data_IF_208145289230
#
_entry.id   IF_208145289230
#
_cell.length_a   1.000
_cell.length_b   1.000
_cell.length_c   1.000
_cell.angle_alpha   90.00
_cell.angle_beta   90.00
_cell.angle_gamma   90.00
#
_symmetry.space_group_name_H-M   'P 1'
#
loop_
_entity.id
_entity.type
_entity.pdbx_description
1 polymer ?
#
# COMPACT_ATOMS: atom_id res chain seq x y z
N UNK A 1 12.12 -28.00 8.12
CA UNK A 1 10.92 -29.22 8.09
C UNK A 1 11.40 -30.34 7.26
N UNK A 2 11.08 -31.56 7.26
CA UNK A 2 11.19 -32.54 5.91
C UNK A 2 10.33 -32.54 4.95
N UNK A 3 10.84 -32.66 3.62
CA UNK A 3 10.19 -32.08 2.57
C UNK A 3 9.73 -34.15 1.82
N UNK A 4 8.82 -33.58 1.34
CA UNK A 4 8.07 -34.85 0.49
C UNK A 4 8.70 -34.65 -0.88
N UNK A 5 9.26 -36.07 -0.94
CA UNK A 5 9.80 -36.93 -2.58
C UNK A 5 8.60 -36.11 -3.75
N UNK A 6 8.78 -35.11 -4.72
CA UNK A 6 7.70 -35.13 -5.86
C UNK A 6 7.36 -34.08 -6.82
N UNK A 7 8.08 -32.81 -5.51
CA UNK A 7 7.84 -31.49 -6.48
C UNK A 7 9.64 -31.14 -6.49
N UNK A 8 9.89 -30.93 -8.31
CA UNK A 8 10.81 -30.19 -8.48
C UNK A 8 10.68 -29.01 -8.36
N UNK A 9 11.88 -28.40 -6.92
CA UNK A 9 11.38 -27.27 -6.80
C UNK A 9 12.62 -26.56 -7.87
N UNK A 10 11.80 -25.36 -9.06
CA UNK A 10 12.88 -24.66 -9.64
C UNK A 10 13.42 -23.15 -9.04
N UNK A 11 14.55 -23.12 -8.03
CA UNK A 11 14.41 -22.05 -7.17
C UNK A 11 14.58 -20.75 -7.84
N UNK A 12 13.90 -20.31 -8.75
CA UNK A 12 14.11 -18.77 -9.30
C UNK A 12 12.96 -18.59 -9.08
N UNK A 13 12.01 -18.95 -8.31
CA UNK A 13 10.32 -18.53 -8.30
C UNK A 13 10.43 -18.03 -6.18
N UNK A 14 11.24 -18.30 -6.00
CA UNK A 14 11.01 -17.82 -4.41
C UNK A 14 11.19 -16.40 -4.02
N UNK A 15 11.90 -15.70 -4.45
CA UNK A 15 12.16 -14.40 -3.41
C UNK A 15 11.35 -13.23 -3.95
N UNK A 16 10.33 -13.30 -4.17
CA UNK A 16 10.11 -11.87 -4.50
C UNK A 16 9.05 -11.20 -3.86
N UNK A 17 8.58 -12.00 -2.47
CA UNK A 17 7.35 -11.68 -1.59
C UNK A 17 7.90 -11.32 0.04
N UNK A 18 7.64 -10.02 0.69
CA UNK A 18 7.07 -9.94 1.69
C UNK A 18 6.56 -8.47 1.94
N UNK A 19 5.14 -8.76 2.14
CA UNK A 19 4.39 -7.64 2.99
C UNK A 19 3.59 -6.78 1.77
N UNK A 20 2.62 -7.74 1.25
CA UNK A 20 1.25 -7.20 0.90
C UNK A 20 0.74 -8.35 0.44
N UNK A 21 -0.92 -8.42 1.64
CA UNK A 21 -1.50 -9.25 1.24
C UNK A 21 -2.92 -9.00 0.62
N UNK A 22 -3.29 -9.25 0.05
CA UNK A 22 -4.88 -9.40 -0.34
C UNK A 22 -5.29 -10.25 -0.58
N UNK A 23 -6.65 -10.84 0.53
CA UNK A 23 -7.19 -12.14 1.24
C UNK A 23 -8.65 -11.90 0.60
N UNK A 24 -9.25 -12.87 -0.75
CA UNK A 24 -9.91 -13.20 -1.36
C UNK A 24 -9.45 -14.75 -1.77
N UNK A 25 -10.24 -15.65 -2.40
CA UNK A 25 -9.77 -17.35 -2.57
C UNK A 25 -9.86 -17.67 -3.82
N UNK A 26 -10.47 -18.55 -4.22
CA UNK A 26 -10.04 -19.56 -5.96
C UNK A 26 -10.96 -19.71 -6.66
N UNK A 27 -10.52 -19.98 -7.68
CA UNK A 27 -9.16 -19.98 -8.36
C UNK A 27 -9.10 -20.00 -10.31
N UNK A 28 -8.01 -18.94 -10.17
CA UNK A 28 -7.21 -19.81 -11.15
C UNK A 28 -5.98 -18.54 -12.12
N UNK A 29 -5.03 -18.85 -12.21
CA UNK A 29 -3.67 -18.82 -13.04
C UNK A 29 -3.10 -17.08 -12.50
N UNK A 30 -1.97 -17.50 -12.68
CA UNK A 30 -0.52 -16.70 -12.88
C UNK A 30 -0.61 -14.64 -11.86
N UNK A 31 -0.10 -14.51 -10.78
CA UNK A 31 -0.01 -13.79 -9.71
C UNK A 31 1.04 -12.83 -10.50
N UNK A 32 1.04 -11.83 -10.41
CA UNK A 32 1.60 -10.30 -10.20
C UNK A 32 1.60 -9.14 -9.34
N UNK A 33 3.00 -8.71 -9.26
CA UNK A 33 3.19 -7.80 -8.23
C UNK A 33 2.91 -6.26 -7.87
N UNK A 34 2.53 -5.62 -7.12
CA UNK A 34 2.38 -4.13 -6.88
C UNK A 34 3.77 -4.05 -5.95
N UNK A 35 4.06 -2.55 -6.23
CA UNK A 35 5.29 -2.03 -5.54
C UNK A 35 4.85 -1.06 -4.44
N UNK A 36 4.95 -1.29 -3.05
CA UNK A 36 5.51 -0.35 -2.41
C UNK A 36 6.63 -0.15 -1.87
N UNK A 37 6.72 1.34 -1.38
CA UNK A 37 7.98 1.77 -1.20
C UNK A 37 8.58 1.52 0.37
N UNK A 38 9.09 0.38 0.95
CA UNK A 38 10.19 0.44 2.05
C UNK A 38 10.64 1.41 2.16
N UNK A 39 10.64 2.40 3.52
CA UNK A 39 11.33 3.41 3.98
C UNK A 39 12.66 3.33 4.21
N UNK A 40 13.42 1.80 4.99
CA UNK A 40 14.12 1.73 5.85
C UNK A 40 15.34 1.74 5.19
N UNK A 41 15.51 1.27 3.76
CA UNK A 41 16.47 1.14 2.82
C UNK A 41 17.01 1.86 2.20
N UNK A 42 18.09 2.92 1.98
CA UNK A 42 18.94 3.97 1.24
C UNK A 42 19.38 3.45 -0.21
N UNK A 43 18.96 2.05 -0.35
CA UNK A 43 19.28 1.37 -1.51
C UNK A 43 18.33 1.49 -3.06
N UNK A 44 18.88 1.94 -4.32
CA UNK A 44 18.26 0.98 -5.57
C UNK A 44 18.75 0.17 -6.07
N UNK A 45 17.37 -0.36 -5.81
CA UNK A 45 17.32 -2.13 -6.19
C UNK A 45 16.19 -1.83 -7.82
N UNK A 46 17.22 -1.74 -8.67
CA UNK A 46 16.40 -1.46 -10.20
C UNK A 46 16.68 -3.71 -10.30
N UNK A 47 15.56 -3.90 -10.98
CA UNK A 47 15.00 -5.09 -11.70
C UNK A 47 14.26 -5.09 -12.68
N UNK A 48 14.75 -5.70 -13.84
CA UNK A 48 14.28 -5.21 -15.71
C UNK A 48 13.08 -6.24 -15.59
N UNK A 49 12.64 -5.81 -16.71
CA UNK A 49 11.53 -6.83 -17.49
C UNK A 49 11.52 -7.82 -18.71
N UNK A 50 10.57 -8.65 -19.24
CA UNK A 50 9.40 -8.34 -19.97
C UNK A 50 8.56 -10.00 -19.92
N UNK A 51 7.27 -9.95 -20.39
CA UNK A 51 6.68 -9.31 -21.74
C UNK A 51 5.35 -9.55 -21.30
N UNK A 52 4.43 -9.46 -22.11
CA UNK A 52 4.15 -8.94 -23.47
C UNK A 52 2.64 -8.41 -24.03
N UNK A 53 1.96 -7.98 -25.03
CA UNK A 53 2.60 -8.07 -26.38
C UNK A 53 2.06 -7.01 -27.42
N UNK A 54 1.36 -6.74 -28.39
CA UNK A 54 1.12 -5.87 -29.58
C UNK A 54 -0.57 -5.13 -29.54
N UNK A 55 -0.55 -4.08 -30.28
CA UNK A 55 -1.47 -3.06 -31.09
C UNK A 55 -3.12 -2.84 -30.13
N UNK A 56 -2.93 -1.46 -30.39
CA UNK A 56 -3.16 -0.37 -30.98
C UNK A 56 -3.47 1.06 -30.38
N UNK A 57 -3.30 1.66 -30.97
CA UNK A 57 -3.65 3.38 -30.40
C UNK A 57 -5.23 3.77 -30.48
N UNK A 58 -5.73 4.29 -29.76
CA UNK A 58 -6.53 5.74 -30.02
C UNK A 58 -7.44 6.28 -29.08
N UNK A 59 -7.42 7.61 -28.89
CA UNK A 59 -8.76 8.83 -28.72
C UNK A 59 -8.93 8.92 -27.08
N UNK A 60 -9.00 9.94 -26.69
CA UNK A 60 -9.65 9.88 -25.49
C UNK A 60 -11.28 10.04 -25.32
N UNK A 61 -11.52 9.06 -24.28
CA UNK A 61 -13.44 8.57 -24.44
C UNK A 61 -13.30 7.83 -23.63
N UNK A 62 -14.46 7.53 -23.00
CA UNK A 62 -14.56 5.90 -21.82
C UNK A 62 -14.46 4.83 -23.12
N UNK A 63 -13.76 3.83 -23.45
CA UNK A 63 -13.69 2.83 -24.28
C UNK A 63 -14.52 1.73 -23.62
N UNK A 64 -15.33 1.69 -24.64
CA UNK A 64 -15.68 0.38 -24.64
C UNK A 64 -15.17 -0.76 -25.08
N UNK A 65 -14.92 -1.92 -23.62
CA UNK A 65 -13.98 -3.11 -23.86
C UNK A 65 -14.76 -4.17 -24.70
N UNK A 66 -13.85 -5.15 -24.81
CA UNK A 66 -14.48 -5.80 -26.07
C UNK A 66 -15.48 -7.14 -25.17
N UNK A 67 -15.61 -6.84 -24.14
CA UNK A 67 -16.40 -7.60 -23.25
C UNK A 67 -17.81 -6.63 -22.42
N UNK A 68 -17.82 -5.42 -23.28
CA UNK A 68 -18.91 -4.43 -23.17
C UNK A 68 -18.28 -3.27 -22.10
N UNK A 69 -17.67 -3.89 -20.84
CA UNK A 69 -17.41 -3.29 -19.96
C UNK A 69 -16.50 -1.71 -19.80
N UNK A 70 -17.29 -0.37 -19.68
CA UNK A 70 -16.77 0.68 -19.89
C UNK A 70 -15.34 0.90 -19.07
N UNK A 71 -14.57 1.53 -19.50
CA UNK A 71 -12.98 1.77 -19.19
C UNK A 71 -12.69 3.04 -18.69
N UNK A 72 -12.10 3.68 -17.66
CA UNK A 72 -11.82 4.59 -17.32
C UNK A 72 -10.16 5.24 -17.59
N UNK A 73 -9.52 6.25 -17.72
CA UNK A 73 -8.10 6.89 -16.76
C UNK A 73 -8.35 6.62 -15.41
N UNK A 74 -7.80 6.45 -14.95
CA UNK A 74 -8.18 6.63 -13.16
C UNK A 74 -6.57 7.28 -12.89
N UNK A 75 -5.78 8.09 -12.92
CA UNK A 75 -4.52 8.51 -13.47
C UNK A 75 -4.96 10.03 -13.03
N UNK A 76 -4.74 10.48 -11.90
CA UNK A 76 -5.16 12.10 -11.34
C UNK A 76 -3.96 12.50 -11.78
N UNK A 77 -3.96 13.27 -13.30
CA UNK A 77 -2.75 13.53 -13.72
C UNK A 77 -2.87 15.42 -13.22
N UNK A 78 -3.76 15.81 -12.33
CA UNK A 78 -3.16 17.27 -11.52
C UNK A 78 -2.52 16.72 -10.41
N UNK A 79 -2.94 15.98 -9.80
CA UNK A 79 -2.10 15.33 -8.56
C UNK A 79 -0.87 15.21 -8.53
N UNK A 80 -0.79 14.23 -10.03
CA UNK A 80 0.66 14.33 -10.40
C UNK A 80 1.73 15.33 -10.92
N UNK A 81 0.90 16.37 -11.16
CA UNK A 81 1.47 17.41 -12.19
C UNK A 81 2.09 18.50 -10.62
N UNK A 82 1.52 18.18 -9.67
CA UNK A 82 1.66 18.78 -8.32
C UNK A 82 2.51 18.01 -7.04
N UNK A 83 2.37 16.82 -7.31
CA UNK A 83 3.87 15.93 -6.75
C UNK A 83 5.09 15.96 -7.13
N UNK A 84 5.16 16.27 -8.95
CA UNK A 84 6.00 16.40 -9.66
C UNK A 84 6.71 17.71 -9.14
N UNK A 85 5.96 19.03 -9.09
CA UNK A 85 6.59 20.11 -8.61
C UNK A 85 7.10 20.61 -7.37
N UNK A 86 6.38 19.55 -6.07
CA UNK A 86 7.28 19.82 -4.50
C UNK A 86 8.72 19.22 -5.07
N UNK A 87 9.31 20.42 -3.78
CA UNK A 87 10.68 20.36 -3.64
C UNK A 87 10.59 20.78 -1.93
N UNK A 88 11.77 20.40 -1.82
CA UNK A 88 12.21 20.03 0.23
C UNK A 88 12.81 18.81 -0.06
N UNK A 89 13.19 17.95 1.27
CA UNK A 89 14.07 16.79 1.90
C UNK A 89 13.25 15.78 2.03
N UNK A 90 13.84 14.86 1.03
CA UNK A 90 12.69 13.38 0.51
C UNK A 90 12.15 13.73 -0.36
N UNK A 91 11.58 14.89 -1.19
CA UNK A 91 10.64 15.23 -2.27
C UNK A 91 11.45 14.11 -3.03
N UNK A 92 10.25 13.84 -4.23
CA UNK A 92 10.54 12.13 -5.27
C UNK A 92 11.30 11.55 -4.67
N UNK A 93 10.84 10.78 -3.40
CA UNK A 93 12.15 10.32 -3.08
C UNK A 93 13.79 9.94 -2.91
N UNK A 94 14.23 11.68 -3.36
CA UNK A 94 15.37 11.67 -3.22
C UNK A 94 16.29 11.13 -1.61
N UNK A 95 17.32 11.01 -1.70
CA UNK A 95 17.96 10.60 -0.15
C UNK A 95 18.01 12.10 0.78
N UNK A 96 17.64 11.86 1.85
CA UNK A 96 17.74 13.25 2.71
C UNK A 96 19.61 12.92 3.30
N UNK A 97 19.70 14.83 3.14
CA UNK A 97 21.12 15.03 3.17
C UNK A 97 21.23 14.68 4.95
N UNK A 98 22.05 13.88 4.93
CA UNK A 98 22.58 13.10 6.57
C UNK A 98 23.13 14.11 7.20
N UNK A 99 22.96 15.09 8.58
CA UNK A 99 24.23 15.40 9.35
C UNK A 99 24.79 14.52 10.29
N UNK A 100 25.78 14.58 10.93
CA UNK A 100 26.33 13.98 12.03
C UNK A 100 25.01 13.36 13.67
N UNK A 101 24.47 14.51 13.27
CA UNK A 101 23.39 14.77 14.92
C UNK A 101 22.37 13.12 13.61
N UNK A 102 22.42 12.83 12.97
CA UNK A 102 21.40 12.19 12.40
C UNK A 102 21.61 10.35 12.32
N UNK A 103 22.99 10.41 12.33
CA UNK A 103 24.08 9.08 12.54
C UNK A 103 23.99 8.20 14.21
N UNK A 104 23.28 8.78 14.43
CA UNK A 104 23.05 8.45 16.24
C UNK A 104 22.71 7.11 16.21
N UNK A 105 23.05 5.87 16.63
CA UNK A 105 22.07 4.71 17.07
C UNK A 105 20.62 4.77 17.92
N UNK A 106 20.42 6.19 18.59
CA UNK A 106 18.79 6.44 19.01
C UNK A 106 18.30 6.89 18.09
N UNK A 107 18.50 6.94 16.68
CA UNK A 107 17.55 7.36 15.45
C UNK A 107 17.00 6.17 15.05
N UNK A 108 17.81 5.08 15.54
CA UNK A 108 17.10 3.52 14.95
C UNK A 108 16.84 2.20 15.67
N UNK A 109 17.03 2.83 17.39
CA UNK A 109 16.32 1.98 18.62
C UNK A 109 15.17 1.68 18.91
N UNK A 110 14.08 2.26 18.29
CA UNK A 110 12.72 2.66 18.67
C UNK A 110 11.85 1.62 17.60
N UNK A 111 12.28 1.98 16.03
CA UNK A 111 11.35 1.75 15.46
C UNK A 111 11.82 0.63 14.51
N UNK A 112 13.65 0.73 13.97
CA UNK A 112 14.59 -0.21 13.63
C UNK A 112 14.99 0.88 12.31
N UNK A 113 14.18 1.42 11.65
CA UNK A 113 14.51 3.06 10.76
C UNK A 113 14.74 4.16 11.68
N UNK A 114 15.59 5.10 11.22
CA UNK A 114 16.03 6.43 10.99
C UNK A 114 14.58 7.17 11.21
N UNK A 115 14.42 7.24 12.61
CA UNK A 115 12.69 8.38 13.08
C UNK A 115 13.42 9.90 12.99
N UNK A 116 14.37 10.04 13.08
CA UNK A 116 14.93 11.85 13.30
C UNK A 116 14.79 12.27 11.48
N UNK A 117 14.96 11.27 10.74
CA UNK A 117 15.04 11.79 8.89
C UNK A 117 13.32 11.81 8.96
N UNK A 118 12.99 10.71 9.51
CA UNK A 118 11.57 10.48 9.39
C UNK A 118 10.65 11.71 9.35
N UNK A 119 10.61 12.34 10.61
CA UNK A 119 10.35 13.50 10.92
C UNK A 119 10.40 14.77 10.54
N UNK A 120 11.76 14.79 9.70
CA UNK A 120 12.22 15.81 8.75
C UNK A 120 12.06 15.92 7.36
N UNK A 121 10.84 14.59 6.76
CA UNK A 121 10.46 14.65 5.84
C UNK A 121 8.90 14.51 5.58
N UNK A 122 8.63 15.29 4.84
CA UNK A 122 6.98 15.86 4.30
C UNK A 122 6.22 14.61 5.09
N UNK A 123 4.84 14.51 5.64
CA UNK A 123 3.70 13.39 5.84
C UNK A 123 3.31 13.79 4.65
N UNK A 124 3.48 14.57 3.18
CA UNK A 124 2.80 14.46 2.07
C UNK A 124 3.66 14.45 1.02
N UNK A 125 5.08 14.21 1.03
CA UNK A 125 5.95 13.77 0.41
C UNK A 125 5.45 13.59 -0.99
N UNK A 126 6.23 13.97 -2.68
CA UNK A 126 6.27 13.33 -3.47
C UNK A 126 7.03 11.73 -3.67
N UNK A 127 6.52 11.14 -4.55
CA UNK A 127 7.84 9.64 -3.88
C UNK A 127 7.74 9.33 -5.79
N UNK A 128 8.58 8.95 -6.48
CA UNK A 128 9.15 9.12 -7.75
C UNK A 128 8.02 8.00 -8.55
N UNK A 129 7.76 8.09 -9.48
CA UNK A 129 6.92 7.07 -10.50
C UNK A 129 7.72 6.07 -11.62
N UNK A 130 8.17 5.28 -10.32
CA UNK A 130 9.34 4.32 -11.31
C UNK A 130 8.26 2.93 -11.67
N UNK A 131 7.18 2.95 -12.27
CA UNK A 131 6.37 2.44 -12.60
C UNK A 131 6.70 2.36 -14.24
N UNK A 132 6.57 1.11 -14.50
CA UNK A 132 7.02 0.40 -16.18
C UNK A 132 6.01 1.69 -16.89
N UNK A 133 6.56 1.83 -18.01
CA UNK A 133 6.03 3.09 -19.10
C UNK A 133 4.72 2.36 -19.52
N UNK A 134 4.45 1.61 -19.41
CA UNK A 134 2.70 1.12 -20.10
C UNK A 134 1.82 1.34 -18.99
N UNK A 135 2.12 1.24 -17.82
CA UNK A 135 1.39 1.48 -16.35
C UNK A 135 0.88 3.22 -16.46
N UNK A 136 1.28 3.54 -17.20
CA UNK A 136 0.82 5.14 -17.45
C UNK A 136 -0.58 5.20 -18.52
N UNK A 137 -0.77 4.76 -19.47
CA UNK A 137 -1.54 4.63 -20.37
C UNK A 137 -2.62 2.87 -20.26
N UNK A 138 -2.45 2.48 -18.80
CA UNK A 138 -3.78 1.34 -18.54
C UNK A 138 -4.99 2.15 -18.00
N UNK A 139 -5.71 1.58 -18.70
CA UNK A 139 -7.21 1.96 -18.60
C UNK A 139 -7.90 1.12 -17.74
N UNK A 140 -9.09 1.31 -16.80
CA UNK A 140 -9.25 -0.03 -15.51
C UNK A 140 -10.62 0.51 -15.46
N UNK A 141 -11.74 -0.77 -15.05
CA UNK A 141 -13.20 -0.74 -15.10
C UNK A 141 -13.46 0.70 -14.70
N UNK A 142 -14.32 1.52 -15.06
CA UNK A 142 -15.20 2.52 -14.62
C UNK A 142 -16.06 2.44 -13.36
N UNK A 143 -16.46 0.98 -12.95
CA UNK A 143 -17.00 0.75 -11.90
C UNK A 143 -15.94 -0.60 -11.37
N UNK A 144 -15.37 -0.15 -10.00
CA UNK A 144 -14.66 -0.79 -9.19
C UNK A 144 -15.37 -1.11 -7.52
N UNK A 145 -15.04 -2.26 -6.97
CA UNK A 145 -15.68 -2.52 -5.80
C UNK A 145 -14.91 -1.46 -4.73
N UNK A 146 -15.66 -0.65 -3.82
CA UNK A 146 -14.76 -0.35 -2.76
C UNK A 146 -13.68 -1.26 -1.70
N UNK A 147 -13.22 -0.32 -0.92
CA UNK A 147 -11.91 -1.21 -0.21
C UNK A 147 -11.77 -0.47 0.99
N UNK A 148 -12.00 -1.35 2.67
CA UNK A 148 -11.58 -0.82 3.68
C UNK A 148 -9.66 -1.53 3.97
N UNK A 149 -9.04 -0.30 3.85
CA UNK A 149 -7.79 -0.49 4.15
C UNK A 149 -7.52 -0.30 5.66
N UNK A 150 -6.44 -1.27 5.96
CA UNK A 150 -6.34 -2.42 7.40
C UNK A 150 -4.94 -2.15 7.62
N UNK A 151 -4.61 -0.79 8.51
CA UNK A 151 -3.42 -0.69 8.97
C UNK A 151 -3.05 -1.25 10.34
N UNK A 152 -2.82 -2.47 10.39
CA UNK A 152 -2.24 -2.94 11.86
C UNK A 152 -1.24 -2.10 12.39
N UNK A 153 -0.92 -2.09 13.42
CA UNK A 153 0.47 -1.15 14.19
C UNK A 153 0.67 -1.36 15.55
N UNK A 154 1.90 -1.53 16.49
CA UNK A 154 2.43 -1.32 17.59
C UNK A 154 3.56 -0.70 17.82
N UNK A 155 3.66 0.15 18.86
CA UNK A 155 4.82 1.12 19.15
C UNK A 155 5.81 2.02 17.54
N UNK A 156 4.64 2.23 16.63
CA UNK A 156 4.86 2.12 15.60
C UNK A 156 5.64 4.36 15.77
N UNK A 157 6.56 5.03 14.48
CA UNK A 157 7.08 5.93 14.74
C UNK A 157 5.77 7.08 14.58
N UNK A 158 5.58 8.15 14.78
CA UNK A 158 4.48 9.10 14.54
C UNK A 158 4.50 9.69 12.54
N UNK A 159 5.65 10.00 12.87
CA UNK A 159 5.62 10.52 10.98
C UNK A 159 5.63 9.39 10.22
N UNK A 160 5.74 8.20 10.65
CA UNK A 160 5.91 6.50 9.39
C UNK A 160 4.46 6.47 9.10
N UNK A 161 3.59 6.00 10.39
CA UNK A 161 2.49 5.99 10.46
C UNK A 161 1.49 6.91 10.19
N UNK A 162 1.66 8.49 10.26
CA UNK A 162 0.88 9.59 9.52
C UNK A 162 1.35 9.77 8.07
N UNK A 163 2.63 9.51 7.57
CA UNK A 163 2.90 9.66 6.42
C UNK A 163 2.21 8.02 5.19
N UNK A 164 2.16 7.29 6.02
CA UNK A 164 0.94 5.77 5.60
C UNK A 164 -0.17 6.51 5.25
N UNK A 165 -1.05 7.26 6.55
CA UNK A 165 -2.31 7.63 5.83
C UNK A 165 -2.40 8.24 5.18
N UNK A 166 -1.74 9.64 5.14
CA UNK A 166 -1.22 10.94 4.00
C UNK A 166 -1.38 10.17 2.86
N UNK A 167 -0.40 9.41 2.75
CA UNK A 167 -0.31 8.64 1.02
C UNK A 167 -1.11 7.64 0.55
N UNK A 168 -2.00 7.03 1.30
CA UNK A 168 -3.51 6.75 1.09
C UNK A 168 -4.37 7.55 0.51
N UNK A 169 -4.69 8.04 1.48
CA UNK A 169 -5.20 9.23 1.41
C UNK A 169 -5.28 10.25 0.12
N UNK A 170 -4.18 10.54 0.03
CA UNK A 170 -3.53 11.71 -1.13
C UNK A 170 -3.94 11.02 -2.62
N UNK A 171 -3.18 9.53 -2.51
CA UNK A 171 -2.99 9.21 -3.95
C UNK A 171 -4.34 7.86 -4.16
N UNK A 172 -5.36 7.28 -3.30
CA UNK A 172 -6.72 6.56 -3.70
C UNK A 172 -7.73 7.41 -4.03
N UNK A 173 -8.32 7.12 -5.29
CA UNK A 173 -9.52 7.81 -5.60
C UNK A 173 -10.74 7.88 -4.20
N UNK A 174 -11.14 8.69 -4.01
CA UNK A 174 -11.85 8.43 -2.30
C UNK A 174 -12.95 8.21 -2.90
N UNK A 175 -13.45 7.93 -3.48
CA UNK A 175 -15.09 6.81 -4.19
C UNK A 175 -14.54 5.85 -3.83
N UNK A 176 -13.32 5.32 -3.77
CA UNK A 176 -12.80 3.64 -3.55
C UNK A 176 -12.87 3.08 -2.71
N UNK A 177 -12.61 4.23 -1.35
CA UNK A 177 -12.30 4.09 -0.11
C UNK A 177 -13.29 4.07 0.79
N UNK A 178 -13.35 3.16 1.07
CA UNK A 178 -15.21 2.90 2.34
C UNK A 178 -14.25 3.41 3.89
N UNK A 179 -13.40 2.99 4.15
CA UNK A 179 -13.22 2.93 5.17
C UNK A 179 -11.15 2.85 5.52
N UNK A 180 -10.42 3.41 6.46
CA UNK A 180 -9.16 3.05 6.67
C UNK A 180 -9.63 2.75 8.06
N UNK A 181 -8.91 1.51 8.33
CA UNK A 181 -8.90 1.10 9.90
C UNK A 181 -7.21 1.18 10.46
N UNK A 182 -7.04 2.29 11.25
CA UNK A 182 -5.87 2.00 12.08
C UNK A 182 -5.99 1.01 13.63
N UNK A 183 -5.51 -0.60 13.42
CA UNK A 183 -5.57 -1.09 14.27
C UNK A 183 -4.41 -1.21 15.35
N UNK A 184 -4.64 -0.25 16.79
CA UNK A 184 -3.37 -0.83 17.63
C UNK A 184 -3.70 -1.64 18.68
N UNK A 185 -2.69 -2.91 17.94
CA UNK A 185 -1.73 -3.68 18.67
C UNK A 185 -1.56 -3.58 20.32
N UNK A 186 -1.89 -2.92 21.17
CA UNK A 186 -1.64 -2.53 22.59
C UNK A 186 -0.48 -2.02 22.58
N UNK A 187 0.10 -0.75 21.41
CA UNK A 187 0.86 -0.20 21.77
C UNK A 187 0.96 0.86 23.31
N UNK A 188 2.27 1.09 23.88
CA UNK A 188 2.64 1.91 25.15
C UNK A 188 2.90 3.10 24.48
N UNK A 189 3.32 3.80 23.54
CA UNK A 189 3.71 4.97 23.38
C UNK A 189 2.69 6.62 23.65
N UNK A 190 2.91 7.12 23.70
CA UNK A 190 1.93 8.33 24.45
C UNK A 190 1.24 8.64 23.01
N UNK A 191 2.53 9.13 22.45
CA UNK A 191 2.24 9.71 21.22
C UNK A 191 0.65 9.17 20.19
N UNK A 192 0.66 7.59 20.26
CA UNK A 192 -0.01 6.38 19.94
C UNK A 192 -1.83 6.76 20.64
N UNK A 193 -1.97 7.68 21.45
CA UNK A 193 -2.77 7.69 22.41
C UNK A 193 -3.82 8.72 21.92
N UNK A 194 -4.30 9.81 23.08
CA UNK A 194 -4.89 10.47 22.86
C UNK A 194 -4.31 11.47 21.55
N UNK A 195 -2.83 11.98 21.67
CA UNK A 195 -2.89 12.45 20.80
C UNK A 195 -2.85 12.00 19.31
N UNK A 196 -3.40 10.65 18.51
CA UNK A 196 -3.55 10.18 17.42
C UNK A 196 -4.66 10.41 17.06
N UNK A 197 -5.99 10.26 18.18
CA UNK A 197 -6.89 10.56 17.93
C UNK A 197 -7.49 11.54 17.89
N UNK A 198 -7.05 12.47 18.49
CA UNK A 198 -7.14 13.83 18.04
C UNK A 198 -6.99 14.46 16.85
N UNK A 199 -5.16 13.89 15.84
CA UNK A 199 -5.51 14.33 14.80
C UNK A 199 -6.22 13.36 13.93
N UNK A 200 -6.46 12.41 14.23
CA UNK A 200 -7.08 11.06 12.92
C UNK A 200 -8.94 11.85 12.96
N UNK A 201 -9.50 12.35 14.15
CA UNK A 201 -10.63 12.91 13.66
C UNK A 201 -10.87 14.04 12.90
N UNK A 202 -9.43 14.18 12.31
CA UNK A 202 -9.75 15.81 11.07
C UNK A 202 -10.26 14.65 9.97
N UNK A 203 -9.82 13.61 9.84
CA UNK A 203 -9.92 12.80 8.84
C UNK A 203 -10.63 11.99 8.42
N UNK A 204 -11.86 12.10 7.89
CA UNK A 204 -13.43 11.66 8.14
C UNK A 204 -13.63 9.81 7.78
N UNK A 205 -12.39 9.64 7.01
CA UNK A 205 -12.54 8.17 6.50
C UNK A 205 -11.40 7.27 7.29
N UNK A 206 -10.48 7.54 8.67
CA UNK A 206 -10.05 7.49 9.16
C UNK A 206 -10.74 6.89 10.54
N UNK A 207 -10.67 5.72 11.28
CA UNK A 207 -10.96 5.13 12.32
C UNK A 207 -9.77 4.41 12.77
N UNK A 208 -9.82 4.39 14.73
CA UNK A 208 -8.66 3.53 15.13
C UNK A 208 -9.59 2.48 15.97
N UNK A 209 -8.91 1.25 16.12
CA UNK A 209 -9.57 0.34 16.45
C UNK A 209 -8.70 -0.27 17.43
N UNK A 210 -8.76 -0.19 18.90
CA UNK A 210 -7.71 -0.85 20.02
C UNK A 210 -7.73 -1.92 20.79
N UNK A 211 -6.92 -2.75 20.78
CA UNK A 211 -7.02 -4.16 21.87
C UNK A 211 -6.82 -4.03 22.82
N UNK A 212 -7.39 -5.25 23.29
CA UNK A 212 -7.60 -4.61 24.89
C UNK A 212 -5.76 -5.39 25.55
N UNK A 213 -5.17 -5.95 24.87
CA UNK A 213 -3.61 -6.69 25.09
C UNK A 213 -3.17 -6.96 24.13
N UNK A 214 -2.04 -7.25 24.24
CA UNK A 214 -0.96 -7.36 23.16
C UNK A 214 -1.70 -8.81 22.15
N UNK A 215 -2.18 -8.74 20.76
CA UNK A 215 -2.67 -9.91 20.22
C UNK A 215 -1.91 -10.44 19.55
N UNK A 216 -0.86 -9.44 18.67
CA UNK A 216 0.12 -9.91 17.54
C UNK A 216 -0.45 -9.52 16.29
N UNK A 217 0.45 -9.44 15.11
CA UNK A 217 0.43 -8.83 13.83
C UNK A 217 -0.98 -9.38 12.94
N UNK A 218 -0.83 -11.08 12.98
CA UNK A 218 -2.02 -11.79 12.58
C UNK A 218 -3.11 -11.19 13.03
N UNK A 219 -3.64 -11.73 14.33
CA UNK A 219 -4.50 -11.27 14.93
C UNK A 219 -5.37 -9.86 14.65
N UNK A 220 -4.15 -9.02 14.93
CA UNK A 220 -4.69 -7.43 14.51
C UNK A 220 -4.94 -7.04 13.21
N UNK A 221 -4.60 -7.64 12.29
CA UNK A 221 -5.34 -7.72 10.90
C UNK A 221 -6.69 -8.38 10.69
N UNK A 222 -6.53 -9.73 11.54
CA UNK A 222 -8.31 -10.25 11.89
C UNK A 222 -9.14 -9.27 12.73
N UNK A 223 -8.82 -8.96 13.57
CA UNK A 223 -9.65 -7.90 14.35
C UNK A 223 -9.91 -6.40 13.41
N UNK A 224 -9.16 -6.16 12.28
CA UNK A 224 -9.62 -5.27 11.45
C UNK A 224 -10.52 -6.01 10.67
N UNK A 225 -10.30 -6.70 10.11
CA UNK A 225 -11.24 -7.66 9.31
C UNK A 225 -12.83 -7.91 9.33
N UNK A 226 -12.38 -8.42 10.28
CA UNK A 226 -13.56 -8.70 11.79
C UNK A 226 -14.66 -6.84 11.34
N UNK A 227 -13.92 -5.86 11.32
CA UNK A 227 -14.68 -4.76 11.46
C UNK A 227 -14.80 -3.88 10.68
N UNK A 228 -14.39 -4.40 9.06
CA UNK A 228 -14.68 -3.85 7.91
C UNK A 228 -15.71 -3.98 7.48
N UNK A 229 -15.98 -2.50 6.43
CA UNK A 229 -17.71 -2.43 5.63
C UNK A 229 -16.99 -2.58 4.38
N UNK A 230 -15.81 -3.06 3.85
CA UNK A 230 -15.69 -2.32 2.24
C UNK A 230 -16.34 -4.08 1.73
N UNK A 231 -16.41 -3.92 0.35
CA UNK A 231 -16.31 -4.53 -0.51
C UNK A 231 -15.15 -5.95 -0.86
N UNK A 232 -14.42 -5.11 -0.59
CA UNK A 232 -12.59 -5.75 -0.79
C UNK A 232 -11.89 -5.44 0.75
N UNK A 233 -11.31 -6.25 1.21
CA UNK A 233 -9.63 -6.26 2.20
C UNK A 233 -8.08 -6.00 1.46
N UNK A 234 -7.87 -4.51 2.12
CA UNK A 234 -6.93 -4.18 1.60
C UNK A 234 -5.93 -3.63 2.81
N UNK A 235 -4.60 -5.05 3.06
CA UNK A 235 -3.46 -4.52 4.30
C UNK A 235 -2.35 -4.22 3.65
N UNK A 236 -2.25 -2.86 4.30
CA UNK A 236 -0.46 -2.45 4.33
C UNK A 236 -0.08 -2.34 5.90
N UNK A 237 1.05 -2.40 5.90
CA UNK A 237 1.69 -1.68 6.90
C UNK A 237 1.51 -0.70 7.41
N UNK A 238 2.03 -0.29 8.71
CA UNK A 238 2.02 0.56 9.37
C UNK A 238 3.37 1.87 9.03
N UNK A 239 4.27 1.56 7.73
CA UNK A 239 4.88 2.48 7.57
C UNK A 239 5.73 2.10 6.06
N UNK A 240 4.25 1.72 5.08
CA UNK A 240 4.25 1.96 4.10
C UNK A 240 3.89 3.48 3.27
N UNK A 241 4.64 3.66 1.74
CA UNK A 241 4.15 4.86 0.81
C UNK A 241 3.83 4.24 -0.14
N UNK A 242 2.16 4.98 -0.37
CA UNK A 242 1.65 4.61 -1.74
C UNK A 242 1.96 5.10 -2.89
N UNK A 243 2.03 4.96 -4.23
CA UNK A 243 2.65 5.21 -5.06
C UNK A 243 1.49 5.60 -5.74
N UNK A 244 1.77 6.43 -6.94
CA UNK A 244 0.54 6.91 -8.23
C UNK A 244 -0.15 5.90 -8.39
N UNK A 245 -1.79 6.43 -8.71
CA UNK A 245 -2.91 5.42 -9.58
C UNK A 245 -2.30 3.86 -8.79
N UNK A 246 -1.85 3.31 -7.34
CA UNK A 246 -1.96 2.46 -6.80
C UNK A 246 -3.02 1.23 -6.60
N UNK A 247 -4.04 1.83 -6.27
CA UNK A 247 -5.63 1.71 -5.69
C UNK A 247 -6.29 0.66 -6.89
N UNK A 248 -6.29 1.76 -7.92
CA UNK A 248 -7.41 0.90 -9.33
C UNK A 248 -7.00 0.00 -9.64
N UNK A 249 -5.54 -0.13 -9.99
CA UNK A 249 -5.06 -1.93 -10.73
C UNK A 249 -5.65 -2.94 -9.65
N UNK A 250 -5.40 -2.36 -8.42
CA UNK A 250 -5.17 -3.68 -6.85
C UNK A 250 -7.35 -4.37 -7.11
N UNK A 251 -7.90 -3.45 -7.47
CA UNK A 251 -9.45 -3.47 -7.48
C UNK A 251 -9.78 -3.61 -8.94
N UNK A 252 -8.99 -3.85 -9.61
CA UNK A 252 -9.63 -4.87 -10.52
C UNK A 252 -9.54 -6.06 -10.77
N UNK A 253 -10.60 -6.74 -11.82
CA UNK A 253 -11.14 -7.87 -11.79
C UNK A 253 -10.18 -9.00 -11.91
N UNK A 254 -9.02 -8.96 -12.42
CA UNK A 254 -7.87 -9.79 -12.29
C UNK A 254 -6.62 -9.87 -10.72
N UNK A 255 -7.32 -8.89 -9.76
CA UNK A 255 -6.95 -9.18 -8.84
C UNK A 255 -8.06 -9.48 -7.24
N UNK A 256 -9.07 -9.84 -7.47
CA UNK A 256 -9.69 -9.79 -6.20
C UNK A 256 -9.92 -11.49 -6.88
N UNK A 257 -10.78 -12.39 -6.00
CA UNK A 257 -10.63 -13.59 -4.92
C UNK A 257 -11.63 -14.11 -4.86
N UNK A 258 -12.36 -15.70 -4.29
CA UNK A 258 -13.40 -15.92 -4.03
C UNK A 258 -12.98 -16.61 -2.80
N UNK A 259 -13.37 -16.45 -1.72
CA UNK A 259 -13.36 -17.31 -0.32
C UNK A 259 -14.29 -18.03 -0.23
N UNK A 260 -15.41 -18.21 -0.72
CA UNK A 260 -17.02 -18.92 -0.12
C UNK A 260 -16.73 -20.21 -1.64
N UNK A 261 -15.81 -20.49 -2.30
CA UNK A 261 -15.28 -21.33 -3.19
C UNK A 261 -14.77 -22.82 -2.15
N UNK A 262 -14.06 -23.04 -0.81
CA UNK A 262 -13.19 -24.01 0.05
C UNK A 262 -14.26 -24.65 0.93
N UNK A 263 -15.67 -24.95 0.91
CA UNK A 263 -16.70 -25.19 1.53
C UNK A 263 -17.86 -26.51 0.97
N UNK A 264 -17.01 -26.77 -0.25
CA UNK A 264 -17.60 -27.40 -1.18
C UNK A 264 -16.77 -28.67 -1.64
N UNK A 265 -15.80 -29.55 -0.50
CA UNK A 265 -15.38 -31.14 -1.32
C UNK A 265 -14.93 -31.57 0.12
#
# INVERSE_FOLDING_TARGET
LRVWPGCHLDTSLVKCFRHVLLLTGSVNSKCRCVCVYDGAHNHPSVQFCFFHQGVNRAGKGAQLGRNGVRRKDWHDNEAIKRDASRSGNGEQGKPFPLTDADRVDQAYRENGFNIYVSDRISLNRSVPDIRHPNCKHKLYAEKLPNTTIIIPFHNEGWSSLLRTVHSVLNRSPPQLIAEIILVDDFSDKEHLKVALEEYMVRLPKVRILRTKKREGLIRTRLLGAAAAKGEVLTFLDSHCEANVNWLPPLLGEDFIIDHTQYDMQ
#
